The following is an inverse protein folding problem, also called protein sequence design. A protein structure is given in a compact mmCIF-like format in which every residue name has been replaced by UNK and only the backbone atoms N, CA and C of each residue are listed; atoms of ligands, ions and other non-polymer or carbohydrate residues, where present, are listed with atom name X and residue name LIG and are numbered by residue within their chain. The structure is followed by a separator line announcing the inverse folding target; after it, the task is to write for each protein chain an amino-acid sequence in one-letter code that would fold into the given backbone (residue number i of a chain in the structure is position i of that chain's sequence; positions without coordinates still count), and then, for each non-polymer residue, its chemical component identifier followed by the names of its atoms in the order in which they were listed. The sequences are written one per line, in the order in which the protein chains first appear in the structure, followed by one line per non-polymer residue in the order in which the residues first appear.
data_IF_026429183611
#
_entry.id   IF_026429183611
#
_cell.length_a   1.000
_cell.length_b   1.000
_cell.length_c   1.000
_cell.angle_alpha   90.00
_cell.angle_beta   90.00
_cell.angle_gamma   90.00
#
_symmetry.space_group_name_H-M   'P 1'
#
loop_
_entity.id
_entity.type
_entity.pdbx_description
1 polymer ?
#
# COMPACT_ATOMS: atom_id res chain seq x y z
N UNK A 1 11.23 15.88 14.43
CA UNK A 1 10.09 15.01 14.53
C UNK A 1 10.16 14.31 13.13
N UNK A 2 9.40 12.86 13.16
CA UNK A 2 9.21 12.28 11.46
C UNK A 2 7.63 12.64 11.72
N UNK A 3 7.67 12.56 10.27
CA UNK A 3 6.75 13.02 9.57
C UNK A 3 5.54 11.43 10.00
N UNK A 4 4.36 11.14 9.63
CA UNK A 4 3.40 12.33 10.32
C UNK A 4 3.42 13.09 11.69
N UNK A 5 3.45 14.20 11.48
CA UNK A 5 3.66 14.82 13.26
C UNK A 5 2.70 14.43 14.29
N UNK A 6 2.41 14.07 15.35
CA UNK A 6 1.69 13.69 16.25
C UNK A 6 0.20 13.87 16.31
N UNK A 7 -0.06 15.33 16.45
CA UNK A 7 -1.36 16.01 15.85
C UNK A 7 -2.61 15.55 14.80
N UNK A 8 -1.63 14.68 13.67
CA UNK A 8 -2.09 14.67 12.58
C UNK A 8 -2.69 12.94 13.08
N UNK A 9 -1.80 11.63 13.58
CA UNK A 9 -1.86 10.77 13.81
C UNK A 9 -3.70 10.92 15.54
N UNK A 10 -4.52 11.02 14.54
CA UNK A 10 -5.88 10.82 16.15
C UNK A 10 -5.77 9.27 15.88
N UNK A 11 -5.91 9.04 16.90
CA UNK A 11 -6.45 7.50 17.38
C UNK A 11 -8.06 7.77 17.81
N UNK A 12 -8.68 6.16 17.44
CA UNK A 12 -10.28 6.63 17.74
C UNK A 12 -10.57 4.78 17.67
N UNK A 13 -11.61 4.47 18.86
CA UNK A 13 -11.74 3.15 19.41
C UNK A 13 -12.64 2.57 17.99
N UNK A 14 -12.65 1.84 17.66
CA UNK A 14 -13.33 1.12 16.31
C UNK A 14 -14.13 -0.13 17.19
N UNK A 15 -15.24 -0.35 16.52
CA UNK A 15 -15.64 -2.27 16.91
C UNK A 15 -15.41 -2.86 15.48
N UNK A 16 -14.74 -3.85 15.84
CA UNK A 16 -13.99 -4.58 14.09
C UNK A 16 -15.21 -5.97 14.91
N UNK A 17 -15.54 -6.36 13.44
CA UNK A 17 -16.19 -7.91 12.83
C UNK A 17 -15.05 -8.35 12.30
N UNK A 18 -14.01 -9.24 12.85
CA UNK A 18 -13.01 -10.08 12.31
C UNK A 18 -13.55 -11.47 11.69
N UNK A 19 -15.05 -11.55 11.93
CA UNK A 19 -15.63 -12.63 11.04
C UNK A 19 -16.90 -12.12 10.32
N UNK A 20 -16.67 -11.14 9.30
CA UNK A 20 -17.77 -10.37 9.20
C UNK A 20 -18.99 -11.37 8.17
N UNK A 21 -20.43 -11.45 8.83
CA UNK A 21 -21.62 -12.58 8.13
C UNK A 21 -21.64 -11.75 6.27
N UNK A 22 -21.47 -10.66 5.93
CA UNK A 22 -21.63 -10.64 4.93
C UNK A 22 -19.87 -10.06 3.85
N UNK A 23 -19.38 -11.12 3.85
CA UNK A 23 -17.98 -10.59 3.23
C UNK A 23 -18.08 -10.29 1.67
N UNK A 24 -19.32 -10.39 1.25
CA UNK A 24 -19.60 -10.27 0.01
C UNK A 24 -19.68 -8.38 -0.20
N UNK A 25 -20.19 -7.97 0.45
CA UNK A 25 -20.72 -6.61 1.17
C UNK A 25 -19.58 -6.02 0.97
N UNK A 26 -17.90 -6.21 0.88
CA UNK A 26 -16.32 -5.63 0.41
C UNK A 26 -16.10 -5.47 -0.88
N UNK A 27 -15.88 -4.06 -1.06
CA UNK A 27 -15.33 -3.78 -2.36
C UNK A 27 -14.55 -4.06 -2.71
N UNK A 28 -13.14 -4.62 -1.72
CA UNK A 28 -11.75 -5.11 -1.66
C UNK A 28 -11.94 -6.67 -2.17
N UNK A 29 -12.58 -7.33 -2.05
CA UNK A 29 -12.60 -8.56 -1.94
C UNK A 29 -13.85 -8.91 -3.41
N UNK A 30 -14.94 -8.57 -3.39
CA UNK A 30 -16.33 -9.25 -3.94
C UNK A 30 -16.46 -7.88 -5.28
N UNK A 31 -16.99 -8.49 -6.05
CA UNK A 31 -17.87 -7.86 -7.16
C UNK A 31 -16.83 -8.12 -8.26
N UNK A 32 -17.11 -7.04 -10.00
CA UNK A 32 -16.03 -7.69 -10.99
C UNK A 32 -14.26 -7.18 -10.69
N UNK A 33 -13.84 -7.84 -11.20
CA UNK A 33 -12.25 -7.33 -11.31
C UNK A 33 -12.26 -6.25 -11.16
N UNK A 34 -12.71 -5.13 -12.51
CA UNK A 34 -13.01 -3.83 -12.38
C UNK A 34 -13.34 -3.11 -10.98
N UNK A 35 -14.40 -3.48 -10.62
CA UNK A 35 -14.80 -2.44 -9.62
C UNK A 35 -13.46 -2.71 -8.28
N UNK A 36 -13.12 -3.97 -7.96
CA UNK A 36 -12.75 -4.47 -6.77
C UNK A 36 -10.84 -3.66 -7.45
N UNK A 37 -10.99 -3.75 -8.20
CA UNK A 37 -9.65 -2.98 -8.94
C UNK A 37 -9.80 -1.32 -8.46
N UNK A 38 -10.49 -0.90 -8.73
CA UNK A 38 -10.92 0.76 -8.77
C UNK A 38 -11.04 0.97 -7.51
N UNK A 39 -11.49 -0.07 -6.40
CA UNK A 39 -11.42 0.35 -4.70
C UNK A 39 -10.27 0.14 -4.34
N UNK A 40 -9.42 -0.78 -4.92
CA UNK A 40 -7.51 -0.46 -4.45
C UNK A 40 -6.54 0.33 -5.11
N UNK A 41 -7.17 0.82 -6.55
CA UNK A 41 -6.38 1.94 -6.90
C UNK A 41 -7.22 3.79 -6.16
N UNK A 42 -8.08 3.38 -5.50
CA UNK A 42 -8.58 4.69 -4.91
C UNK A 42 -8.07 4.59 -3.59
N UNK A 43 -8.10 3.18 -2.88
CA UNK A 43 -7.38 3.38 -1.50
C UNK A 43 -5.69 3.83 -1.47
N UNK A 44 -5.28 3.02 -2.65
CA UNK A 44 -3.94 3.17 -3.02
C UNK A 44 -3.24 4.63 -3.48
N UNK A 45 -4.21 5.68 -3.77
CA UNK A 45 -4.25 6.79 -4.20
C UNK A 45 -3.22 7.69 -3.39
N UNK A 46 -2.67 7.44 -2.58
CA UNK A 46 -1.51 7.98 -1.64
C UNK A 46 -0.28 7.58 -1.31
N UNK A 47 -0.12 6.83 -1.98
CA UNK A 47 1.46 6.17 -1.94
C UNK A 47 2.69 6.82 -2.43
N UNK A 48 2.51 7.40 -3.16
CA UNK A 48 3.47 8.60 -3.52
C UNK A 48 3.26 9.31 -2.73
N UNK A 49 4.33 9.91 -1.43
CA UNK A 49 3.98 11.04 -1.12
C UNK A 49 5.17 11.56 -1.16
N UNK A 50 4.97 13.37 -0.94
CA UNK A 50 6.11 14.27 -0.90
C UNK A 50 6.22 14.40 0.45
N UNK A 51 7.93 13.68 1.16
CA UNK A 51 8.66 14.78 2.40
C UNK A 51 9.91 15.96 1.68
N UNK A 52 9.23 17.03 2.59
CA UNK A 52 9.83 18.20 2.93
C UNK A 52 11.58 18.29 3.23
N UNK A 53 12.47 19.13 2.99
CA UNK A 53 13.70 19.29 3.81
C UNK A 53 13.57 18.94 4.49
N UNK A 54 12.87 19.62 5.93
CA UNK A 54 13.29 19.55 7.27
C UNK A 54 13.09 18.52 7.45
N UNK A 55 11.64 17.66 7.51
CA UNK A 55 11.59 16.39 7.82
C UNK A 55 12.27 15.15 7.07
N UNK A 56 12.86 15.16 6.25
CA UNK A 56 13.90 14.55 5.92
C UNK A 56 15.40 15.11 6.35
N UNK A 57 15.64 15.77 7.05
CA UNK A 57 16.94 16.25 7.60
C UNK A 57 16.65 15.89 9.16
N UNK A 58 15.14 15.46 9.41
CA UNK A 58 15.02 15.44 11.16
C UNK A 58 14.71 13.79 11.22
N UNK A 59 14.60 13.13 9.79
CA UNK A 59 14.98 11.48 10.06
C UNK A 59 16.05 11.01 10.42
N UNK A 60 16.92 12.16 9.51
CA UNK A 60 18.21 11.78 8.82
C UNK A 60 18.26 10.84 7.94
N UNK A 61 17.39 11.10 6.92
CA UNK A 61 17.11 9.98 5.72
C UNK A 61 17.80 10.09 4.86
N UNK A 62 17.99 10.02 3.26
CA UNK A 62 17.74 10.53 2.14
C UNK A 62 16.73 9.58 1.01
N UNK A 63 16.69 10.35 0.39
CA UNK A 63 15.42 9.95 -0.72
C UNK A 63 15.83 10.66 -2.38
N UNK A 64 14.85 10.32 -3.45
CA UNK A 64 14.96 11.17 -4.75
C UNK A 64 14.47 12.64 -4.11
N UNK A 65 15.03 13.02 -5.04
CA UNK A 65 14.42 14.77 -5.03
C UNK A 65 13.62 14.79 -6.42
N UNK A 66 11.91 15.26 -6.32
CA UNK A 66 12.10 15.96 -7.15
C UNK A 66 11.72 16.77 -7.87
N UNK A 67 12.06 16.89 -9.16
CA UNK A 67 12.54 17.74 -9.97
C UNK A 67 11.94 19.23 -10.15
N UNK A 68 10.47 19.21 -9.75
CA UNK A 68 9.24 20.40 -9.95
C UNK A 68 8.95 20.42 -7.86
N UNK A 69 8.03 21.22 -7.78
CA UNK A 69 7.54 21.52 -6.71
C UNK A 69 8.44 21.33 -5.02
N UNK A 70 9.86 20.91 -5.05
CA UNK A 70 10.85 20.88 -4.44
C UNK A 70 10.26 19.63 -3.46
N UNK A 71 11.19 19.19 -2.20
CA UNK A 71 11.19 18.10 -1.53
C UNK A 71 11.39 16.99 -2.52
N UNK A 72 11.15 15.40 -1.21
CA UNK A 72 11.68 14.16 -2.01
C UNK A 72 10.88 13.31 -2.24
N UNK A 73 10.63 11.90 -3.10
CA UNK A 73 9.94 11.09 -2.79
C UNK A 73 9.71 10.39 -1.45
N UNK A 74 8.60 9.82 -1.17
CA UNK A 74 8.37 8.84 -0.21
C UNK A 74 7.02 8.22 0.42
N UNK A 75 6.60 7.03 0.82
CA UNK A 75 5.98 6.31 0.91
C UNK A 75 5.69 5.61 2.39
N UNK A 76 4.45 5.81 3.20
CA UNK A 76 4.09 5.63 4.32
C UNK A 76 3.75 4.25 4.41
N UNK A 77 4.75 3.69 5.44
CA UNK A 77 4.46 2.07 5.66
C UNK A 77 3.27 1.41 5.55
N UNK A 78 2.54 1.97 5.90
CA UNK A 78 0.69 1.67 5.66
C UNK A 78 0.05 1.31 4.30
N UNK A 79 0.79 1.75 3.00
CA UNK A 79 0.90 1.77 1.69
C UNK A 79 1.45 0.68 1.35
N UNK A 80 2.64 0.61 2.23
CA UNK A 80 3.00 -1.24 1.51
C UNK A 80 2.69 -2.13 1.99
N UNK A 81 2.45 -2.13 3.65
CA UNK A 81 1.16 -2.82 3.53
C UNK A 81 -0.09 -3.25 2.99
N UNK A 82 -0.34 -2.41 2.94
CA UNK A 82 -1.84 -2.78 1.73
C UNK A 82 -1.70 -2.70 0.10
N UNK A 83 -0.45 -2.24 -0.31
CA UNK A 83 -0.07 -3.26 -1.83
C UNK A 83 0.27 -4.51 -1.40
N UNK A 84 0.91 -4.92 -0.61
CA UNK A 84 1.41 -6.59 0.04
C UNK A 84 -0.22 -7.07 -0.22
N UNK A 85 -1.05 -6.44 0.56
CA UNK A 85 -2.52 -6.99 0.43
C UNK A 85 -2.84 -7.07 -1.12
N UNK A 86 -3.22 -6.19 -1.71
CA UNK A 86 -3.50 -6.18 -3.15
C UNK A 86 -2.63 -7.10 -4.23
N UNK A 87 -1.38 -7.47 -3.39
CA UNK A 87 -0.58 -8.14 -4.40
C UNK A 87 -0.75 -9.89 -3.92
N UNK A 88 -1.40 -9.90 -2.66
CA UNK A 88 -1.90 -11.09 -2.53
C UNK A 88 -2.87 -11.46 -2.95
N UNK A 89 -4.05 -10.80 -3.02
CA UNK A 89 -5.57 -10.69 -3.84
C UNK A 89 -4.75 -11.35 -5.06
N UNK A 90 -4.41 -10.36 -5.66
CA UNK A 90 -3.95 -10.63 -7.53
C UNK A 90 -3.41 -12.20 -7.53
N UNK A 91 -2.78 -13.08 -6.80
CA UNK A 91 -2.29 -14.04 -6.34
C UNK A 91 -2.96 -15.05 -6.35
N UNK A 92 -3.95 -14.69 -5.42
CA UNK A 92 -5.38 -15.79 -5.81
C UNK A 92 -5.96 -15.60 -6.87
N UNK A 93 -6.15 -14.52 -7.45
CA UNK A 93 -6.64 -14.91 -8.24
C UNK A 93 -5.76 -14.97 -9.70
N UNK A 94 -4.62 -15.42 -9.43
CA UNK A 94 -3.77 -15.57 -10.74
C UNK A 94 -3.75 -15.83 -12.25
N UNK A 95 -5.17 -16.35 -12.80
CA UNK A 95 -5.58 -17.09 -13.57
C UNK A 95 -6.31 -15.93 -14.47
N UNK A 96 -6.72 -14.87 -14.10
CA UNK A 96 -6.81 -13.09 -14.39
C UNK A 96 -5.95 -12.85 -14.73
N UNK A 97 -5.08 -12.29 -13.73
CA UNK A 97 -3.72 -10.91 -13.56
C UNK A 97 -2.70 -12.11 -13.91
N UNK A 98 -2.52 -13.51 -13.88
CA UNK A 98 -1.03 -13.73 -14.64
C UNK A 98 -1.16 -14.89 -15.71
N UNK A 99 -2.51 -14.87 -15.86
CA UNK A 99 -2.56 -16.07 -16.94
C UNK A 99 -1.67 -15.76 -18.01
N UNK A 100 -1.19 -14.89 -18.78
CA UNK A 100 -0.08 -14.50 -20.06
C UNK A 100 0.70 -14.08 -19.87
N UNK A 101 1.36 -14.71 -18.70
CA UNK A 101 2.91 -14.59 -17.86
C UNK A 101 3.51 -15.55 -18.05
N UNK A 102 4.86 -15.09 -18.35
CA UNK A 102 6.13 -16.59 -18.48
C UNK A 102 6.39 -17.19 -17.16
N UNK A 103 6.85 -18.57 -17.49
CA UNK A 103 6.81 -18.91 -16.12
C UNK A 103 7.93 -18.21 -15.26
N UNK A 104 9.02 -17.63 -15.44
CA UNK A 104 9.95 -17.17 -15.49
C UNK A 104 9.48 -15.49 -14.40
N UNK A 105 8.33 -15.08 -15.17
CA UNK A 105 7.53 -14.00 -14.39
C UNK A 105 6.44 -14.43 -13.07
N UNK A 106 5.89 -15.57 -13.71
CA UNK A 106 5.45 -16.14 -12.33
C UNK A 106 5.79 -16.66 -11.11
N UNK A 107 7.29 -17.14 -11.35
CA UNK A 107 8.67 -17.59 -10.54
C UNK A 107 8.32 -16.37 -9.39
N UNK A 108 8.69 -15.27 -9.84
CA UNK A 108 8.80 -13.80 -9.61
C UNK A 108 7.82 -13.71 -8.75
N UNK A 109 6.80 -13.90 -9.06
CA UNK A 109 5.69 -13.44 -8.24
C UNK A 109 5.20 -14.24 -7.00
N UNK A 110 5.62 -15.27 -7.24
CA UNK A 110 5.55 -16.24 -6.02
C UNK A 110 6.69 -15.80 -5.29
N UNK A 111 7.55 -15.57 -5.27
CA UNK A 111 8.68 -14.35 -4.55
C UNK A 111 8.46 -13.29 -3.89
N UNK A 112 7.65 -12.59 -4.45
CA UNK A 112 7.14 -11.22 -3.92
C UNK A 112 5.82 -11.53 -3.11
N UNK A 113 4.75 -12.45 -3.44
CA UNK A 113 3.72 -12.93 -2.61
C UNK A 113 4.87 -13.64 -1.15
N UNK A 114 5.63 -14.28 -1.00
CA UNK A 114 6.23 -14.87 0.17
C UNK A 114 6.49 -13.38 0.54
N UNK A 115 7.38 -12.54 -0.03
CA UNK A 115 7.74 -11.18 0.43
C UNK A 115 6.81 -10.34 1.17
N UNK A 116 5.76 -10.22 0.60
CA UNK A 116 4.77 -9.67 1.27
C UNK A 116 3.96 -10.07 2.11
N UNK A 117 3.79 -11.42 2.52
CA UNK A 117 3.69 -12.42 3.53
C UNK A 117 4.20 -12.46 4.73
N UNK A 118 5.52 -12.16 4.72
CA UNK A 118 6.70 -11.60 6.29
C UNK A 118 6.73 -10.53 6.25
N UNK A 119 6.43 -8.92 4.97
CA UNK A 119 6.24 -7.81 5.50
C UNK A 119 4.92 -7.64 6.44
N UNK A 120 3.46 -8.30 5.77
CA UNK A 120 2.36 -8.32 6.80
C UNK A 120 3.10 -8.98 8.11
N UNK A 121 3.40 -9.95 7.91
CA UNK A 121 3.08 -10.54 9.44
C UNK A 121 4.50 -9.84 10.91
N UNK A 122 5.11 -9.21 10.07
CA UNK A 122 6.18 -8.08 10.73
C UNK A 122 5.71 -7.22 10.91
N UNK A 123 4.92 -6.34 10.46
CA UNK A 123 3.87 -5.35 10.63
C UNK A 123 2.77 -5.61 11.64
N UNK A 124 2.05 -7.17 11.57
CA UNK A 124 1.34 -7.32 12.53
C UNK A 124 1.88 -7.48 13.57
N UNK A 125 3.22 -8.04 14.08
CA UNK A 125 4.26 -8.15 15.22
C UNK A 125 4.35 -6.90 15.79
N UNK A 126 5.22 -5.96 15.13
CA UNK A 126 5.12 -4.77 15.12
C UNK A 126 4.37 -3.98 15.92
N UNK A 127 2.39 -3.83 15.39
CA UNK A 127 1.57 -3.13 15.93
C UNK A 127 1.16 -4.13 16.65
N UNK A 128 1.12 -5.06 16.95
CA UNK A 128 0.83 -6.60 18.39
C UNK A 128 -0.62 -6.13 18.60
N UNK A 129 -1.58 -5.90 18.17
CA UNK A 129 -3.19 -5.76 18.80
C UNK A 129 -3.07 -7.02 19.59
N UNK A 130 -3.80 -6.26 21.00
CA UNK A 130 -3.27 -6.78 22.54
C UNK A 130 -4.77 -7.30 22.54
N UNK A 131 -6.19 -7.07 21.99
CA UNK A 131 -7.18 -7.42 22.02
C UNK A 131 -7.70 -8.66 22.26
N UNK A 132 -8.62 -9.20 22.98
CA UNK A 132 -8.46 -10.29 23.61
C UNK A 132 -10.00 -10.91 22.61
N UNK A 133 -9.78 -12.00 22.13
CA UNK A 133 -11.39 -12.80 21.62
C UNK A 133 -11.38 -13.73 22.60
N UNK A 134 -12.45 -13.67 23.55
CA UNK A 134 -12.74 -14.74 24.15
C UNK A 134 -13.58 -15.94 23.64
N UNK A 135 -13.63 -17.27 24.52
CA UNK A 135 -14.21 -18.50 23.59
C UNK A 135 -15.22 -19.08 24.56
N UNK A 136 -16.93 -18.85 23.74
CA UNK A 136 -17.47 -19.45 24.33
C UNK A 136 -18.07 -21.36 24.12
N UNK A 137 -18.80 -22.05 24.67
CA UNK A 137 -19.38 -23.15 24.04
C UNK A 137 -20.54 -22.68 22.88
N UNK A 138 -20.75 -23.52 22.45
CA UNK A 138 -21.93 -23.37 20.70
C UNK A 138 -22.27 -24.82 21.05
N UNK A 139 -23.62 -24.64 20.43
CA UNK A 139 -24.79 -26.42 20.60
C UNK A 139 -24.22 -27.15 19.80
N UNK A 140 -23.44 -26.73 18.42
CA UNK A 140 -23.66 -27.44 16.88
C UNK A 140 -21.85 -28.10 17.19
N UNK A 141 -21.37 -27.85 17.84
CA UNK A 141 -19.92 -28.26 18.16
C UNK A 141 -19.14 -28.82 19.31
N UNK A 142 -18.58 -29.14 19.11
CA UNK A 142 -17.49 -30.06 20.67
C UNK A 142 -16.56 -28.76 20.68
N UNK A 143 -16.42 -27.81 19.75
CA UNK A 143 -14.97 -27.08 19.90
C UNK A 143 -15.75 -25.36 19.95
N UNK A 144 -15.07 -24.80 20.79
CA UNK A 144 -15.60 -23.71 21.53
C UNK A 144 -15.32 -22.73 20.42
N UNK A 145 -16.43 -21.68 19.77
CA UNK A 145 -16.26 -20.54 19.69
C UNK A 145 -15.53 -19.42 19.75
N UNK A 146 -14.90 -18.68 19.05
CA UNK A 146 -14.19 -16.82 19.83
C UNK A 146 -15.45 -15.83 19.15
N UNK A 147 -15.88 -15.56 20.43
CA UNK A 147 -16.09 -13.60 19.56
C UNK A 147 -15.88 -12.93 19.00
N UNK A 148 -15.57 -12.97 17.73
CA UNK A 148 -15.17 -11.74 16.56
C UNK A 148 -15.51 -10.79 16.40
N UNK A 149 -16.13 -9.97 17.83
CA UNK A 149 -16.65 -8.41 17.58
C UNK A 149 -16.23 -7.76 18.83
N UNK A 150 -14.64 -6.97 18.72
CA UNK A 150 -14.06 -6.58 19.38
C UNK A 150 -13.95 -4.79 19.23
N UNK A 151 -13.18 -4.41 20.26
CA UNK A 151 -13.18 -2.69 20.12
C UNK A 151 -11.35 -3.12 20.04
N UNK A 152 -10.98 -1.70 18.68
CA UNK A 152 -9.59 -2.26 18.88
C UNK A 152 -9.25 -0.52 18.54
N UNK A 153 -8.19 0.15 19.01
CA UNK A 153 -7.84 0.87 18.85
C UNK A 153 -7.16 1.19 17.26
N UNK A 154 -7.61 2.28 16.77
CA UNK A 154 -7.21 2.17 15.36
C UNK A 154 -7.09 4.03 15.04
N UNK A 155 -6.03 3.96 13.92
CA UNK A 155 -6.00 5.58 13.34
C UNK A 155 -7.78 6.23 12.57
N UNK A 156 -7.61 7.15 13.12
CA UNK A 156 -8.82 7.51 12.22
C UNK A 156 -8.30 7.82 10.71
N UNK A 157 -8.66 7.09 9.69
CA UNK A 157 -8.58 6.61 8.21
C UNK A 157 -8.83 8.08 7.40
N UNK A 158 -9.81 8.96 7.91
CA UNK A 158 -10.08 10.09 7.05
C UNK A 158 -9.46 11.36 7.68
N UNK A 159 -9.02 11.69 9.01
CA UNK A 159 -7.98 12.48 9.15
C UNK A 159 -6.45 12.35 8.36
N UNK A 160 -6.45 10.85 8.75
CA UNK A 160 -4.86 10.37 7.43
C UNK A 160 -5.14 10.67 6.43
N UNK A 161 -6.05 10.52 5.73
CA UNK A 161 -5.75 10.71 4.41
C UNK A 161 -6.09 11.97 3.97
N UNK A 162 -6.75 13.09 4.93
CA UNK A 162 -6.76 14.12 4.37
C UNK A 162 -5.49 15.00 4.81
N UNK A 163 -4.93 14.55 5.53
CA UNK A 163 -3.21 14.63 5.26
C UNK A 163 -2.58 14.68 4.51
N UNK A 164 -2.80 13.46 4.16
CA UNK A 164 -2.13 12.31 2.53
C UNK A 164 -2.32 12.97 1.54
N UNK A 165 -3.34 13.67 1.39
CA UNK A 165 -4.05 14.53 -0.10
C UNK A 165 -2.90 15.69 -0.06
N UNK A 166 -3.00 16.98 0.72
CA UNK A 166 -1.91 18.05 0.79
C UNK A 166 0.00 17.71 0.80
N UNK A 167 0.07 15.91 0.35
CA UNK A 167 1.04 15.70 -0.08
C UNK A 167 1.42 14.59 -0.88
N UNK A 168 -0.08 14.03 -1.83
CA UNK A 168 -0.40 13.32 -3.05
C UNK A 168 1.58 14.14 -4.06
N UNK A 169 1.94 13.12 -4.75
CA UNK A 169 2.62 13.52 -6.14
C UNK A 169 2.03 12.69 -6.63
N UNK A 170 1.86 12.97 -8.48
CA UNK A 170 2.23 12.30 -9.42
C UNK A 170 3.25 12.19 -10.15
N UNK A 171 3.88 10.91 -9.82
CA UNK A 171 5.65 10.71 -10.10
C UNK A 171 5.51 10.22 -11.74
N UNK A 172 4.47 10.65 -12.46
CA UNK A 172 4.74 10.10 -13.79
C UNK A 172 4.20 11.50 -14.32
N UNK A 173 3.76 12.64 -14.01
CA UNK A 173 3.83 13.73 -14.12
C UNK A 173 4.75 13.91 -15.18
N UNK A 174 4.90 14.43 -16.25
CA UNK A 174 6.66 15.07 -16.68
C UNK A 174 7.56 15.41 -16.50
N UNK A 175 8.64 15.04 -16.20
CA UNK A 175 10.08 14.92 -15.72
C UNK A 175 9.75 15.26 -14.19
N UNK A 176 8.94 14.72 -13.75
CA UNK A 176 9.18 14.60 -11.96
C UNK A 176 9.96 14.10 -11.21
N UNK A 177 10.37 13.01 -11.47
CA UNK A 177 11.87 11.87 -11.43
C UNK A 177 12.98 11.69 -12.88
N UNK A 178 13.97 12.70 -12.44
CA UNK A 178 14.52 12.19 -13.50
C UNK A 178 16.24 11.80 -12.94
N UNK A 179 16.88 10.62 -13.59
CA UNK A 179 17.47 9.56 -13.22
C UNK A 179 18.89 10.48 -13.47
N UNK A 180 19.57 10.76 -13.14
CA UNK A 180 21.10 11.31 -13.33
C UNK A 180 21.68 10.69 -14.60
N UNK A 181 21.65 9.79 -14.88
CA UNK A 181 22.35 9.07 -16.35
C UNK A 181 21.25 8.91 -17.56
N UNK A 182 20.17 8.71 -16.96
CA UNK A 182 19.09 8.05 -18.05
C UNK A 182 17.87 8.74 -18.26
N UNK A 183 17.70 9.93 -17.79
CA UNK A 183 16.73 10.80 -17.96
C UNK A 183 15.38 10.51 -17.41
N UNK A 184 14.29 10.64 -17.88
CA UNK A 184 12.76 10.93 -17.00
C UNK A 184 12.57 8.97 -16.86
N UNK A 185 12.10 8.87 -15.62
CA UNK A 185 11.56 7.61 -14.87
C UNK A 185 10.42 6.92 -15.04
N UNK A 186 9.38 7.81 -15.94
CA UNK A 186 8.33 8.01 -16.15
C UNK A 186 8.23 8.40 -17.24
N UNK A 187 8.87 7.95 -18.52
CA UNK A 187 9.02 8.88 -20.37
C UNK A 187 7.71 8.81 -20.65
N UNK A 188 6.94 10.26 -21.03
CA UNK A 188 5.51 10.21 -21.16
C UNK A 188 4.44 9.65 -20.28
N UNK A 189 4.63 9.83 -18.66
CA UNK A 189 3.84 9.21 -17.67
C UNK A 189 3.98 7.29 -17.76
N UNK A 190 4.64 6.75 -18.74
CA UNK A 190 4.83 5.29 -18.63
C UNK A 190 5.95 4.42 -17.73
N UNK A 191 5.94 3.56 -17.36
CA UNK A 191 6.46 2.21 -17.17
C UNK A 191 7.17 2.00 -18.46
N UNK A 192 8.43 1.93 -18.29
CA UNK A 192 8.71 1.32 -19.48
C UNK A 192 9.36 -0.09 -19.53
N UNK A 193 9.58 -1.36 -19.85
CA UNK A 193 10.10 -3.00 -19.79
C UNK A 193 11.12 -2.23 -20.64
N UNK A 194 12.26 -2.61 -19.99
CA UNK A 194 14.27 -2.52 -20.17
C UNK A 194 14.71 -3.73 -20.27
N UNK A 195 13.81 -4.74 -21.06
CA UNK A 195 15.00 -6.19 -20.59
C UNK A 195 16.30 -6.20 -20.83
N UNK A 196 16.76 -5.65 -21.93
CA UNK A 196 18.36 -5.57 -22.35
C UNK A 196 18.80 -4.04 -21.15
N UNK A 197 18.59 -3.81 -20.50
CA UNK A 197 18.70 -2.09 -19.68
C UNK A 197 18.51 -1.00 -19.78
N UNK A 198 18.74 -0.10 -18.84
CA UNK A 198 18.17 1.49 -18.97
C UNK A 198 18.61 2.26 -20.74
N UNK A 199 17.85 3.22 -20.93
CA UNK A 199 18.03 3.30 -21.97
C UNK A 199 18.06 4.70 -21.69
N UNK A 200 19.59 5.71 -22.24
CA UNK A 200 19.46 7.43 -22.14
C UNK A 200 18.12 7.66 -23.38
N UNK A 201 17.01 8.78 -22.42
CA UNK A 201 16.23 8.80 -23.18
C UNK A 201 16.51 10.83 -22.23
N UNK A 202 15.63 11.64 -23.72
CA UNK A 202 15.58 12.90 -23.21
C UNK A 202 14.05 13.20 -22.52
N UNK A 203 14.62 14.52 -21.53
CA UNK A 203 13.23 14.93 -21.03
C UNK A 203 12.07 15.29 -21.54
N UNK A 204 11.11 14.73 -21.11
CA UNK A 204 9.61 14.68 -22.39
C UNK A 204 9.20 16.56 -22.03
N UNK A 205 8.57 17.06 -23.33
CA UNK A 205 8.59 18.12 -23.48
C UNK A 205 7.64 18.94 -22.24
N UNK A 206 7.74 20.10 -21.96
CA UNK A 206 7.03 21.12 -20.59
C UNK A 206 5.82 21.18 -21.64
#
# INVERSE_FOLDING_TARGET
MAPPPDDIIEWQVSTIRDSPPDIAASPFVSGTYEETDAAWDHLLRFHNLRIWEDEMKAMNISSIAFNHGGGYHGMMGVFHELHCLRRLREAIHHDHYYRDFSEGKKKFLVGHSAHCIDILRTAAMCRADTMIFPYHWVDFTRVPAPTWVQKHECVNWDRLEAWLETRKVDIRAPNMMVHPKYGPAYPGGEHIDEPDGPQVLPLDPE
#
